data_IF_270108083260
#
_entry.id   IF_270108083260
#
_cell.length_a   1.000
_cell.length_b   1.000
_cell.length_c   1.000
_cell.angle_alpha   90.00
_cell.angle_beta   90.00
_cell.angle_gamma   90.00
#
_symmetry.space_group_name_H-M   'P 1'
#
loop_
_entity.id
_entity.type
_entity.pdbx_description
1 polymer ?
#
# COMPACT_ATOMS: atom_id res chain seq x y z
N UNK A 1 8.70 8.59 -3.90
CA UNK A 1 8.02 7.79 -4.24
C UNK A 1 6.20 7.52 -4.63
N UNK A 2 6.31 7.24 -6.43
CA UNK A 2 5.30 7.49 -6.52
C UNK A 2 4.57 5.90 -6.40
N UNK A 3 4.59 5.14 -6.09
CA UNK A 3 4.17 4.22 -5.51
C UNK A 3 4.34 3.41 -4.16
N UNK A 4 3.86 2.81 -4.20
CA UNK A 4 3.24 1.96 -2.62
C UNK A 4 3.11 0.58 -2.61
N UNK A 5 4.61 -0.32 -1.94
CA UNK A 5 4.12 -1.96 -2.10
C UNK A 5 4.46 -2.78 -0.83
N UNK A 6 3.73 -3.76 -0.83
CA UNK A 6 3.76 -4.34 0.56
C UNK A 6 3.88 -5.74 -0.04
N UNK A 7 4.66 -6.21 0.67
CA UNK A 7 4.94 -7.85 0.70
C UNK A 7 4.48 -8.87 1.45
N UNK A 8 3.68 -9.85 1.22
CA UNK A 8 3.17 -10.74 2.33
C UNK A 8 3.55 -12.14 2.08
N UNK A 9 3.34 -12.80 3.28
CA UNK A 9 3.16 -14.10 2.87
C UNK A 9 1.66 -14.56 3.09
N UNK A 10 0.51 -15.62 2.18
CA UNK A 10 -0.37 -15.68 3.16
C UNK A 10 -0.21 -17.31 3.73
N UNK A 11 -1.62 -17.77 4.41
CA UNK A 11 -1.43 -19.20 5.00
C UNK A 11 -0.81 -20.40 4.20
N UNK A 12 -0.67 -20.35 2.93
CA UNK A 12 0.09 -21.41 2.08
C UNK A 12 1.03 -21.08 1.69
N UNK A 13 2.15 -20.19 2.36
CA UNK A 13 3.46 -19.69 2.20
C UNK A 13 3.74 -18.69 0.99
N UNK A 14 2.67 -18.53 0.30
CA UNK A 14 2.79 -17.71 -1.31
C UNK A 14 3.33 -17.04 -0.63
N UNK A 15 3.96 -16.65 -1.96
CA UNK A 15 4.30 -14.56 -1.87
C UNK A 15 3.17 -13.89 -2.26
N UNK A 16 2.64 -12.63 -1.93
CA UNK A 16 1.91 -11.93 -2.47
C UNK A 16 2.18 -10.14 -2.26
N UNK A 17 2.22 -9.84 -3.65
CA UNK A 17 2.80 -8.20 -3.84
C UNK A 17 1.54 -7.47 -3.78
N UNK A 18 1.36 -6.48 -2.89
CA UNK A 18 0.33 -5.43 -3.17
C UNK A 18 1.18 -4.19 -3.52
N UNK A 19 0.24 -3.94 -4.47
CA UNK A 19 1.19 -2.41 -5.76
C UNK A 19 0.35 -1.05 -5.61
N UNK A 20 0.17 -0.15 -5.46
CA UNK A 20 -0.55 1.27 -5.19
C UNK A 20 -0.11 2.06 -5.58
N UNK A 21 -0.01 2.81 -7.14
CA UNK A 21 0.56 4.20 -7.60
C UNK A 21 -0.45 5.27 -6.74
N UNK A 22 0.45 6.35 -6.28
CA UNK A 22 -0.35 7.22 -5.62
C UNK A 22 -0.87 8.18 -7.18
N UNK A 23 -2.12 8.80 -6.78
CA UNK A 23 -2.61 10.08 -7.32
C UNK A 23 -1.28 10.81 -7.81
N UNK A 24 -1.29 10.69 -9.43
CA UNK A 24 -0.30 12.00 -9.95
C UNK A 24 0.04 13.58 -9.13
N UNK A 25 -1.02 13.89 -9.23
CA UNK A 25 -1.28 15.16 -8.46
C UNK A 25 -0.39 15.17 -6.84
N UNK A 26 -0.23 13.81 -6.62
CA UNK A 26 0.68 13.75 -4.87
C UNK A 26 2.13 13.28 -5.43
N UNK A 27 2.30 13.41 -6.62
CA UNK A 27 3.91 12.35 -6.69
C UNK A 27 4.65 13.75 -6.19
N UNK A 28 5.75 13.54 -5.55
CA UNK A 28 6.72 14.19 -5.19
C UNK A 28 7.70 15.06 -6.05
N UNK A 29 8.02 16.34 -6.10
CA UNK A 29 8.90 17.35 -6.94
C UNK A 29 9.77 17.52 -6.38
N UNK A 30 11.02 18.01 -7.46
CA UNK A 30 12.26 18.57 -6.89
C UNK A 30 12.00 19.80 -6.93
N UNK A 31 12.73 21.16 -6.10
CA UNK A 31 12.45 22.39 -6.67
C UNK A 31 12.63 22.61 -7.98
N UNK A 32 13.13 22.01 -8.55
CA UNK A 32 13.23 22.73 -9.94
C UNK A 32 11.92 21.77 -11.21
N UNK A 33 11.01 21.02 -10.13
CA UNK A 33 9.60 20.62 -10.90
C UNK A 33 10.10 19.17 -11.59
N UNK A 34 11.27 19.01 -11.33
CA UNK A 34 11.31 17.47 -12.28
C UNK A 34 10.76 16.44 -11.14
N UNK A 35 10.39 15.56 -11.18
CA UNK A 35 9.65 14.12 -10.04
C UNK A 35 10.95 13.49 -8.93
N UNK A 36 10.93 13.70 -8.29
CA UNK A 36 11.82 13.34 -7.25
C UNK A 36 11.52 11.91 -6.91
N UNK A 37 12.54 11.19 -7.57
CA UNK A 37 12.25 9.69 -7.10
C UNK A 37 12.79 9.26 -6.06
N UNK A 38 12.35 8.48 -5.03
CA UNK A 38 12.89 7.64 -3.87
C UNK A 38 11.80 6.46 -3.53
N UNK A 39 13.31 5.51 -2.69
CA UNK A 39 12.40 4.11 -2.39
C UNK A 39 12.51 4.65 -0.51
N UNK A 40 11.46 4.57 0.14
CA UNK A 40 11.48 5.00 1.29
C UNK A 40 10.30 3.44 1.74
N UNK A 41 10.87 3.02 3.11
CA UNK A 41 9.79 2.16 4.09
C UNK A 41 8.54 2.73 3.81
N UNK A 42 7.51 2.08 3.58
CA UNK A 42 6.39 2.18 4.05
C UNK A 42 5.89 1.82 5.48
N UNK A 43 5.29 3.35 5.87
CA UNK A 43 4.79 3.36 7.20
C UNK A 43 3.34 2.67 7.27
N UNK A 44 3.40 1.32 7.95
CA UNK A 44 2.16 0.66 8.34
C UNK A 44 1.48 1.00 9.17
N UNK A 45 1.77 1.99 10.25
CA UNK A 45 1.20 2.71 11.32
C UNK A 45 0.35 3.98 10.80
N UNK A 46 0.72 4.42 10.11
CA UNK A 46 0.56 5.70 9.43
C UNK A 46 -1.16 4.94 7.95
N UNK A 47 -0.53 3.81 7.64
CA UNK A 47 -1.53 3.14 6.89
C UNK A 47 -2.74 2.19 7.37
N UNK A 48 -2.45 2.08 9.19
CA UNK A 48 -3.65 1.37 9.70
C UNK A 48 -4.15 2.70 10.19
N UNK A 49 -4.16 3.47 10.43
CA UNK A 49 -5.06 5.04 10.84
C UNK A 49 -5.50 5.04 9.90
N UNK A 50 -5.68 4.81 8.24
CA UNK A 50 -6.76 5.49 7.48
C UNK A 50 -7.63 4.36 7.06
N UNK A 51 -7.62 3.24 7.81
CA UNK A 51 -8.81 2.39 7.95
C UNK A 51 -9.62 3.15 9.19
N UNK A 52 -9.63 3.69 10.13
CA UNK A 52 -10.61 4.43 10.94
C UNK A 52 -11.39 5.43 10.33
N UNK A 53 -10.59 6.06 9.34
CA UNK A 53 -11.39 7.04 8.52
C UNK A 53 -11.92 6.37 7.25
N UNK A 54 -12.19 5.27 6.79
CA UNK A 54 -12.52 4.27 5.70
C UNK A 54 -13.68 3.61 6.17
N UNK A 55 -14.70 3.88 7.11
CA UNK A 55 -15.28 2.91 7.99
C UNK A 55 -16.27 1.92 7.12
N UNK A 56 -16.20 2.02 5.45
CA UNK A 56 -17.20 1.21 5.19
C UNK A 56 -15.83 0.32 4.05
N UNK A 57 -14.91 0.41 4.30
CA UNK A 57 -14.35 -0.76 3.33
C UNK A 57 -15.08 -2.12 3.47
N UNK A 58 -15.20 -3.15 2.35
CA UNK A 58 -15.70 -4.46 2.51
C UNK A 58 -14.52 -4.64 3.19
N UNK A 59 -15.27 -5.65 4.49
CA UNK A 59 -14.86 -7.29 5.26
C UNK A 59 -13.93 -7.80 3.84
N UNK A 60 -13.11 -7.92 4.24
CA UNK A 60 -12.78 -9.42 3.68
C UNK A 60 -12.64 -10.85 4.47
N UNK A 61 -13.83 -11.31 4.02
CA UNK A 61 -14.23 -12.64 4.51
C UNK A 61 -12.81 -13.24 4.81
N UNK A 62 -12.57 -14.08 5.69
CA UNK A 62 -11.39 -15.21 5.83
C UNK A 62 -11.08 -16.03 5.14
N UNK A 63 -10.01 -16.25 3.76
CA UNK A 63 -10.37 -17.05 2.72
C UNK A 63 -10.16 -18.35 2.89
N UNK A 64 -10.31 -18.92 1.75
CA UNK A 64 -11.24 -20.65 2.12
C UNK A 64 -10.05 -21.39 3.11
N UNK A 65 -11.04 -21.92 3.85
CA UNK A 65 -10.28 -22.37 5.32
C UNK A 65 -9.93 -24.01 4.75
N UNK A 66 -10.12 -24.72 3.54
CA UNK A 66 -9.83 -25.44 2.89
C UNK A 66 -9.41 -25.57 2.00
N UNK A 67 -7.76 -26.26 2.22
CA UNK A 67 -6.49 -26.75 1.47
C UNK A 67 -5.90 -27.73 2.35
#
# INVERSE_FOLDING_TARGET
>A
GVSEALYLRDPDDNGVELYWDRPQDQWPRTTGGELAMFTRRLDLNALLAEVDAVKDAPKVDEGPRDL
#
